data_IF_844803624461
#
_entry.id   IF_844803624461
#
_cell.length_a   1.000
_cell.length_b   1.000
_cell.length_c   1.000
_cell.angle_alpha   90.00
_cell.angle_beta   90.00
_cell.angle_gamma   90.00
#
_symmetry.space_group_name_H-M   'P 1'
#
loop_
_entity.id
_entity.type
_entity.pdbx_description
1 polymer ?
#
# COMPACT_ATOMS: atom_id res chain seq x y z
N UNK A 1 -19.96 4.37 -11.28
CA UNK A 1 -18.61 4.83 -10.58
C UNK A 1 -17.73 4.02 -10.04
N UNK A 2 -17.88 4.13 -8.15
CA UNK A 2 -18.14 3.18 -7.52
C UNK A 2 -17.16 1.72 -7.67
N UNK A 3 -17.83 0.89 -9.15
CA UNK A 3 -17.80 -0.34 -9.68
C UNK A 3 -16.47 -0.33 -9.99
N UNK A 4 -16.07 0.82 -10.98
CA UNK A 4 -15.26 1.08 -11.66
C UNK A 4 -14.04 1.01 -11.01
N UNK A 5 -14.03 1.87 -10.27
CA UNK A 5 -13.23 2.43 -8.45
C UNK A 5 -13.23 1.11 -7.97
N UNK A 6 -13.71 -0.12 -7.51
CA UNK A 6 -13.40 -1.37 -7.09
C UNK A 6 -12.64 -2.39 -8.07
N UNK A 7 -12.98 -1.96 -9.63
CA UNK A 7 -12.31 -2.79 -10.57
C UNK A 7 -11.16 -2.75 -11.18
N UNK A 8 -10.77 -1.55 -11.05
CA UNK A 8 -9.54 -0.55 -11.43
C UNK A 8 -8.53 -0.77 -10.23
N UNK A 9 -8.84 -0.90 -8.88
CA UNK A 9 -8.16 -1.37 -7.46
C UNK A 9 -7.93 -2.75 -7.81
N UNK A 10 -8.71 -3.86 -7.64
CA UNK A 10 -8.60 -5.42 -7.86
C UNK A 10 -7.43 -5.20 -8.85
N UNK A 11 -7.16 -4.63 -10.13
CA UNK A 11 -6.16 -4.54 -11.45
C UNK A 11 -4.77 -4.42 -10.27
N UNK A 12 -5.23 -3.34 -9.89
CA UNK A 12 -3.57 -2.46 -9.70
C UNK A 12 -3.12 -3.62 -8.17
N UNK A 13 -4.31 -3.93 -7.57
CA UNK A 13 -4.12 -5.15 -6.14
C UNK A 13 -3.07 -6.18 -6.81
N UNK A 14 -3.74 -6.84 -8.09
CA UNK A 14 -3.03 -7.95 -8.62
C UNK A 14 -1.77 -7.68 -9.15
N UNK A 15 -1.94 -6.57 -9.79
CA UNK A 15 0.11 -6.25 -10.17
C UNK A 15 0.61 -5.98 -8.90
N UNK A 16 0.09 -5.31 -8.06
CA UNK A 16 1.28 -4.82 -6.27
C UNK A 16 1.42 -6.31 -5.74
N UNK A 17 0.91 -7.06 -5.76
CA UNK A 17 0.76 -8.73 -5.04
C UNK A 17 2.00 -9.40 -5.63
N UNK A 18 2.13 -9.53 -7.21
CA UNK A 18 3.20 -9.96 -8.59
C UNK A 18 3.99 -9.13 -8.38
N UNK A 19 4.81 -7.81 -8.01
CA UNK A 19 5.85 -7.09 -8.05
C UNK A 19 6.16 -7.31 -6.46
N UNK A 20 5.42 -7.33 -5.27
CA UNK A 20 5.71 -7.54 -4.15
C UNK A 20 6.67 -9.35 -3.71
N UNK A 21 5.93 -10.28 -4.55
CA UNK A 21 6.65 -11.55 -5.17
C UNK A 21 7.96 -11.54 -5.20
N UNK A 22 7.95 -10.59 -6.01
CA UNK A 22 9.27 -10.35 -6.42
C UNK A 22 10.32 -9.98 -6.61
N UNK A 23 10.44 -9.24 -4.66
CA UNK A 23 10.77 -8.47 -4.11
C UNK A 23 12.21 -8.48 -3.84
N UNK A 24 13.60 -8.04 -4.45
CA UNK A 24 14.49 -8.37 -4.16
C UNK A 24 15.23 -8.19 -2.83
N UNK A 25 14.95 -9.30 -1.94
CA UNK A 25 15.02 -9.57 -0.57
C UNK A 25 13.45 -9.15 0.32
N UNK A 26 13.74 -8.60 1.19
CA UNK A 26 12.32 -8.74 2.25
C UNK A 26 10.95 -7.60 1.78
N UNK A 27 10.09 -7.78 2.03
CA UNK A 27 9.03 -6.86 1.87
C UNK A 27 8.68 -5.99 3.82
N UNK A 28 8.74 -4.82 3.54
CA UNK A 28 8.79 -4.09 5.05
C UNK A 28 7.12 -3.15 4.93
N UNK A 29 6.68 -2.97 5.45
CA UNK A 29 5.20 -2.45 5.73
C UNK A 29 5.39 -1.44 6.79
N UNK A 30 4.48 -0.04 6.75
CA UNK A 30 4.43 0.56 7.64
C UNK A 30 2.66 1.05 8.10
N UNK A 31 2.73 1.31 8.89
CA UNK A 31 0.92 1.86 9.12
C UNK A 31 0.77 3.17 9.81
N UNK A 32 0.65 3.89 8.67
CA UNK A 32 -0.08 5.34 9.33
C UNK A 32 -1.18 5.57 9.77
N UNK A 33 -1.08 6.29 11.17
CA UNK A 33 -2.66 6.16 11.31
C UNK A 33 -2.74 7.87 11.76
N UNK A 34 -3.62 8.30 11.26
CA UNK A 34 -3.84 9.58 11.81
C UNK A 34 -5.32 9.88 11.40
N UNK A 35 -5.71 11.40 12.26
CA UNK A 35 -7.22 11.66 12.46
C UNK A 35 -7.20 12.98 11.40
N UNK A 36 -8.30 13.25 10.39
CA UNK A 36 -8.84 14.41 9.92
C UNK A 36 -9.15 15.67 10.60
N UNK A 37 -9.09 16.61 9.78
CA UNK A 37 -10.03 17.61 10.71
C UNK A 37 -11.23 17.81 11.06
N UNK A 38 -11.81 16.36 10.69
CA UNK A 38 -13.76 16.43 11.14
C UNK A 38 -13.18 15.22 12.21
N UNK A 39 -12.31 14.78 12.74
CA UNK A 39 -11.77 14.31 13.70
C UNK A 39 -12.06 12.75 13.47
N UNK A 40 -12.24 12.33 12.25
CA UNK A 40 -12.14 10.75 11.51
C UNK A 40 -10.59 9.98 11.55
N UNK A 41 -10.86 9.17 11.99
CA UNK A 41 -9.67 7.81 12.26
C UNK A 41 -9.54 7.70 10.89
N UNK A 42 -8.37 7.29 10.37
CA UNK A 42 -7.58 6.96 8.85
C UNK A 42 -6.65 6.05 9.30
N UNK A 43 -6.36 4.81 8.65
CA UNK A 43 -4.83 4.11 8.20
C UNK A 43 -4.95 3.42 6.87
N UNK A 44 -3.92 4.01 6.98
CA UNK A 44 -2.87 3.45 5.72
C UNK A 44 -1.62 2.76 5.70
N UNK A 45 -2.11 1.61 5.46
CA UNK A 45 -1.42 0.39 5.06
C UNK A 45 0.42 0.22 3.61
N UNK A 46 1.09 1.08 3.46
CA UNK A 46 2.05 0.52 3.11
C UNK A 46 2.60 -0.03 2.58
N UNK A 47 3.06 -0.99 1.68
CA UNK A 47 4.34 -2.07 1.40
C UNK A 47 5.48 -1.07 0.66
N UNK A 48 6.64 -1.47 1.23
CA UNK A 48 8.04 -1.02 0.89
C UNK A 48 9.04 -2.35 0.80
N UNK A 49 9.09 -2.33 -0.61
CA UNK A 49 10.32 -3.24 -1.18
C UNK A 49 11.14 -3.07 -1.87
N UNK A 50 12.59 -3.96 -2.08
CA UNK A 50 13.37 -3.33 -2.89
C UNK A 50 13.14 -4.31 -4.09
N UNK A 51 13.15 -3.69 -5.54
CA UNK A 51 13.01 -4.52 -6.86
C UNK A 51 13.81 -3.99 -7.36
N UNK A 52 14.14 -4.50 -8.67
CA UNK A 52 14.72 -4.28 -9.73
C UNK A 52 14.39 -2.75 -10.73
N UNK A 53 15.57 -1.60 -10.84
CA UNK A 53 15.25 -0.54 -11.62
C UNK A 53 15.50 -1.01 -12.70
N UNK A 54 15.81 -0.07 -13.32
CA UNK A 54 15.95 0.41 -15.05
C UNK A 54 17.19 0.06 -15.79
N UNK A 55 18.15 -0.82 -15.21
CA UNK A 55 19.00 -1.47 -15.39
C UNK A 55 19.35 -2.87 -14.85
N UNK A 56 20.31 -3.59 -15.22
CA UNK A 56 20.31 -4.68 -15.19
C UNK A 56 21.08 -5.08 -13.58
N UNK A 57 21.86 -4.45 -13.10
CA UNK A 57 21.91 -4.60 -11.75
C UNK A 57 21.84 -3.02 -10.42
N UNK A 58 20.48 -2.47 -11.34
CA UNK A 58 19.86 -1.41 -10.04
C UNK A 58 18.87 -1.55 -9.51
N UNK A 59 19.18 -1.66 -7.81
CA UNK A 59 18.18 -1.79 -7.28
C UNK A 59 17.02 -0.27 -6.85
N UNK A 60 15.88 -0.25 -6.78
CA UNK A 60 14.93 0.47 -6.55
C UNK A 60 14.51 0.46 -5.65
N UNK A 61 14.41 1.33 -4.57
CA UNK A 61 13.29 1.08 -3.75
C UNK A 61 11.84 1.53 -4.21
N UNK A 62 10.83 0.90 -3.99
CA UNK A 62 9.67 0.87 -4.36
C UNK A 62 8.73 0.51 -2.94
N UNK A 63 7.98 1.59 -3.28
CA UNK A 63 6.24 1.52 -2.69
C UNK A 63 4.65 1.60 -3.17
N UNK A 64 3.60 0.48 -2.39
CA UNK A 64 2.22 0.32 -2.83
C UNK A 64 1.17 0.84 -1.92
N UNK A 65 0.28 1.41 -1.87
CA UNK A 65 -0.54 1.11 -1.02
C UNK A 65 -1.27 0.80 -0.91
N UNK A 66 -1.41 -0.76 0.00
CA UNK A 66 -2.23 -2.01 0.30
C UNK A 66 -3.58 -1.72 1.10
N UNK A 67 -3.47 -0.80 1.36
CA UNK A 67 -5.24 -0.37 2.29
C UNK A 67 -5.08 1.22 2.39
N UNK A 68 -6.21 1.37 2.69
CA UNK A 68 -6.78 2.70 2.99
C UNK A 68 -7.85 2.38 3.52
N UNK A 69 -8.22 2.79 5.36
CA UNK A 69 -9.47 2.27 5.69
C UNK A 69 -9.63 3.56 6.26
N UNK A 70 -11.00 3.67 6.75
CA UNK A 70 -11.60 5.23 8.20
C UNK A 70 -12.00 4.15 8.47
N UNK A 71 -11.57 4.23 9.74
CA UNK A 71 -11.54 3.31 11.20
C UNK A 71 -12.68 3.95 11.88
N UNK A 72 -14.10 3.43 11.76
CA UNK A 72 -15.18 4.13 12.84
C UNK A 72 -14.63 3.71 14.74
N UNK A 73 -14.88 4.85 15.49
CA UNK A 73 -15.29 3.96 16.69
C UNK A 73 -13.99 4.26 17.66
N UNK A 74 -14.06 4.12 19.19
CA UNK A 74 -12.46 4.23 19.36
C UNK A 74 -11.47 3.17 19.35
N UNK A 75 -10.23 3.40 19.07
CA UNK A 75 -9.13 2.59 18.90
C UNK A 75 -8.16 2.83 20.22
N UNK A 76 -8.00 1.28 20.61
CA UNK A 76 -7.07 1.40 21.95
C UNK A 76 -5.51 1.28 21.71
N UNK A 77 -5.02 1.13 20.63
CA UNK A 77 -3.89 1.21 20.16
C UNK A 77 -3.47 -0.57 19.92
#
# INVERSE_FOLDING_TARGET
>A
LCELIIDAWREYFTILKRDMANAEGKVSVTFDCWTDENTQPFLAFTAHWIGKGSGPDMLQLKAGLVAFHYIPGSHTG
#
